data_IF_555817010602
#
_entry.id   IF_555817010602
#
_cell.length_a   1.000
_cell.length_b   1.000
_cell.length_c   1.000
_cell.angle_alpha   90.00
_cell.angle_beta   90.00
_cell.angle_gamma   90.00
#
_symmetry.space_group_name_H-M   'P 1'
#
loop_
_entity.id
_entity.type
_entity.pdbx_description
1 polymer ?
#
# COMPACT_ATOMS: atom_id res chain seq x y z
N UNK A 1 6.57 -36.72 34.74
CA UNK A 1 6.76 -34.82 34.57
C UNK A 1 7.83 -34.65 33.77
N UNK A 2 8.70 -35.43 33.30
CA UNK A 2 9.39 -35.13 31.61
C UNK A 2 8.57 -33.90 30.68
N UNK A 3 7.06 -35.13 30.62
CA UNK A 3 6.30 -35.28 29.44
C UNK A 3 5.29 -33.60 29.63
N UNK A 4 5.51 -33.62 30.93
CA UNK A 4 4.56 -32.04 31.35
C UNK A 4 5.45 -31.11 31.39
N UNK A 5 6.74 -30.83 31.21
CA UNK A 5 7.52 -29.92 31.37
C UNK A 5 7.79 -29.52 29.17
N UNK A 6 8.21 -30.81 28.69
CA UNK A 6 7.84 -30.86 27.15
C UNK A 6 6.97 -29.76 26.97
N UNK A 7 5.70 -29.80 27.29
CA UNK A 7 4.33 -29.61 26.70
C UNK A 7 4.12 -27.77 27.19
N UNK A 8 4.62 -27.61 28.47
CA UNK A 8 4.43 -26.56 29.01
C UNK A 8 5.41 -25.32 28.35
N UNK A 9 6.57 -26.18 27.91
CA UNK A 9 7.52 -25.54 26.89
C UNK A 9 7.31 -25.13 25.60
N UNK A 10 6.46 -26.01 25.25
CA UNK A 10 5.78 -25.94 23.92
C UNK A 10 4.98 -24.77 23.86
N UNK A 11 3.95 -25.02 24.38
CA UNK A 11 2.97 -24.13 24.66
C UNK A 11 3.17 -22.75 24.61
N UNK A 12 4.14 -22.82 25.58
CA UNK A 12 5.10 -21.25 25.91
C UNK A 12 5.61 -20.61 24.92
N UNK A 13 6.44 -21.64 24.22
CA UNK A 13 7.28 -21.21 22.76
C UNK A 13 6.10 -20.51 22.11
N UNK A 14 4.88 -21.53 21.78
CA UNK A 14 3.68 -21.11 20.55
C UNK A 14 3.13 -19.79 20.87
N UNK A 15 2.88 -19.68 22.35
CA UNK A 15 2.18 -18.00 22.62
C UNK A 15 3.33 -17.36 22.53
N UNK A 16 4.59 -17.31 22.46
CA UNK A 16 5.27 -16.12 22.15
C UNK A 16 5.90 -15.91 21.00
N UNK A 17 5.93 -16.85 20.20
CA UNK A 17 5.91 -16.83 18.63
C UNK A 17 4.51 -16.00 18.19
N UNK A 18 2.89 -16.67 18.98
CA UNK A 18 2.13 -15.63 18.43
C UNK A 18 1.59 -14.36 18.83
N UNK A 19 2.51 -14.46 20.10
CA UNK A 19 2.55 -12.84 20.67
C UNK A 19 3.30 -11.73 19.62
N UNK A 20 4.52 -12.19 19.13
CA UNK A 20 5.45 -11.82 18.24
C UNK A 20 5.08 -11.26 16.88
N UNK A 21 3.97 -12.40 16.35
CA UNK A 21 3.87 -11.93 15.19
C UNK A 21 2.24 -11.08 14.99
N UNK A 22 1.95 -11.22 16.14
CA UNK A 22 0.72 -10.14 16.11
C UNK A 22 1.52 -8.56 16.36
N UNK A 23 2.38 -8.52 17.04
CA UNK A 23 3.25 -7.18 17.06
C UNK A 23 3.64 -6.70 15.48
N UNK A 24 4.15 -8.20 15.32
CA UNK A 24 4.86 -7.64 13.67
C UNK A 24 3.49 -7.39 12.89
N UNK A 25 2.86 -7.85 12.62
CA UNK A 25 1.43 -7.92 12.22
C UNK A 25 0.64 -6.31 12.06
N UNK A 26 0.61 -6.08 13.36
CA UNK A 26 0.59 -4.60 13.45
C UNK A 26 1.16 -3.23 13.39
N UNK A 27 2.38 -3.79 13.26
CA UNK A 27 3.43 -2.67 12.47
C UNK A 27 3.37 -2.81 11.26
N UNK A 28 3.32 -4.34 10.86
CA UNK A 28 2.81 -4.16 8.92
C UNK A 28 1.80 -3.24 8.64
N UNK A 29 0.68 -3.28 9.21
CA UNK A 29 -0.37 -2.64 9.11
C UNK A 29 -0.30 -1.46 8.89
N UNK A 30 0.34 -0.58 9.87
CA UNK A 30 0.42 0.64 10.00
C UNK A 30 1.63 1.15 9.01
N UNK A 31 2.54 0.32 8.73
CA UNK A 31 3.57 0.37 7.47
C UNK A 31 2.64 0.57 6.19
N UNK A 32 1.92 -0.45 5.63
CA UNK A 32 1.17 -0.41 4.49
C UNK A 32 0.34 0.98 4.90
N UNK A 33 -0.39 1.35 5.49
CA UNK A 33 -1.31 2.44 5.62
C UNK A 33 -0.29 3.47 5.15
N UNK A 34 0.81 4.30 5.61
CA UNK A 34 1.49 4.60 5.57
C UNK A 34 2.24 4.91 4.28
N UNK A 35 2.35 3.79 3.24
CA UNK A 35 2.02 3.46 2.31
C UNK A 35 1.33 4.20 1.62
N UNK A 36 0.20 3.35 1.88
CA UNK A 36 -1.10 4.12 0.98
C UNK A 36 -1.05 5.59 0.61
N UNK A 37 -0.58 5.97 2.13
CA UNK A 37 -0.96 7.68 2.35
C UNK A 37 0.24 8.22 1.37
N UNK A 38 1.42 8.30 1.23
CA UNK A 38 2.11 8.05 0.30
C UNK A 38 2.30 7.73 -1.14
N UNK A 39 1.50 6.58 -1.61
CA UNK A 39 1.72 6.74 -2.55
C UNK A 39 -0.02 7.89 -3.49
N UNK A 40 -0.87 7.53 -2.47
CA UNK A 40 -2.57 8.67 -2.56
C UNK A 40 -1.84 10.26 -2.99
N UNK A 41 -0.98 10.96 -2.08
CA UNK A 41 -0.50 11.73 -1.81
C UNK A 41 0.52 12.16 -3.53
N UNK A 42 1.14 11.03 -4.21
CA UNK A 42 2.10 11.48 -5.61
C UNK A 42 0.83 11.80 -6.26
N UNK A 43 0.30 10.55 -6.75
CA UNK A 43 -0.98 10.21 -7.42
C UNK A 43 -1.87 11.69 -7.42
N UNK A 44 -2.01 12.31 -6.38
CA UNK A 44 -3.00 13.07 -6.25
C UNK A 44 -2.12 14.78 -6.41
N UNK A 45 -0.78 14.60 -6.13
CA UNK A 45 0.02 15.58 -6.96
C UNK A 45 0.36 15.61 -8.33
N UNK A 46 0.49 14.54 -8.17
CA UNK A 46 0.58 14.85 -10.38
C UNK A 46 -0.82 15.12 -10.80
N UNK A 47 -1.79 14.78 -10.73
CA UNK A 47 -3.24 14.53 -10.73
C UNK A 47 -3.29 16.14 -10.66
N UNK A 48 -3.21 17.22 -9.72
CA UNK A 48 -3.53 18.87 -9.75
C UNK A 48 -2.75 19.38 -10.41
N UNK A 49 -1.49 18.66 -10.74
CA UNK A 49 0.16 19.45 -11.19
C UNK A 49 -0.90 19.54 -13.44
N UNK A 50 -1.11 18.58 -13.64
CA UNK A 50 -1.51 18.25 -14.62
C UNK A 50 -2.45 18.78 -15.38
N UNK A 51 -4.20 18.76 -14.51
CA UNK A 51 -4.86 18.76 -14.50
C UNK A 51 -5.25 19.78 -15.60
N UNK A 52 -5.13 21.00 -15.35
CA UNK A 52 -5.43 22.16 -16.08
C UNK A 52 -5.02 22.19 -17.66
N UNK A 53 -3.77 21.19 -18.30
CA UNK A 53 -3.34 20.83 -19.31
C UNK A 53 -3.98 19.95 -19.85
N UNK A 54 -4.45 18.87 -18.96
CA UNK A 54 -5.05 17.72 -19.77
C UNK A 54 -3.90 16.81 -20.29
N UNK A 55 -3.06 17.37 -19.93
CA UNK A 55 -1.26 15.93 -19.93
C UNK A 55 -0.88 15.72 -19.48
N UNK A 56 -0.14 14.52 -19.66
CA UNK A 56 0.88 14.11 -18.74
C UNK A 56 2.39 13.44 -19.22
N UNK A 57 3.40 13.78 -19.00
CA UNK A 57 4.32 13.36 -19.33
C UNK A 57 4.51 11.83 -19.60
N UNK A 58 5.19 11.25 -19.96
CA UNK A 58 5.14 9.71 -20.29
C UNK A 58 5.96 9.31 -18.76
N UNK A 59 7.05 9.71 -18.62
CA UNK A 59 7.39 8.94 -17.07
C UNK A 59 6.45 9.31 -15.61
N UNK A 60 5.58 10.44 -15.81
CA UNK A 60 4.65 10.37 -14.95
C UNK A 60 3.16 9.63 -15.46
N UNK A 61 3.17 9.21 -16.68
CA UNK A 61 2.30 8.64 -16.43
C UNK A 61 2.56 7.03 -16.45
N UNK A 62 3.86 6.88 -16.59
CA UNK A 62 4.24 5.10 -16.01
C UNK A 62 4.51 5.18 -14.20
N UNK A 63 4.68 6.20 -14.09
CA UNK A 63 4.88 5.85 -12.51
C UNK A 63 3.70 6.10 -11.97
N UNK A 64 2.56 7.32 -12.31
CA UNK A 64 1.15 6.70 -11.99
C UNK A 64 0.76 5.51 -12.18
N UNK A 65 0.89 5.06 -13.08
CA UNK A 65 0.38 3.96 -13.03
C UNK A 65 0.84 2.54 -12.25
N UNK A 66 2.27 2.81 -11.76
CA UNK A 66 2.84 1.61 -10.92
C UNK A 66 2.28 2.15 -9.39
N UNK A 67 2.43 3.58 -9.56
CA UNK A 67 1.83 3.95 -7.98
C UNK A 67 0.32 3.37 -8.03
N UNK A 68 -1.07 3.74 -9.05
CA UNK A 68 -2.06 3.03 -8.87
C UNK A 68 -2.63 1.82 -8.70
N UNK A 69 -1.18 0.75 -9.38
CA UNK A 69 -1.30 -0.59 -9.02
C UNK A 69 -1.06 -0.85 -7.56
N UNK A 70 0.02 -0.44 -7.12
CA UNK A 70 0.91 -0.69 -5.39
C UNK A 70 -0.33 -0.17 -4.60
N UNK A 71 -0.88 0.74 -4.90
CA UNK A 71 -2.31 1.17 -4.13
C UNK A 71 -3.72 0.51 -4.45
N UNK A 72 -3.91 -0.01 -5.57
CA UNK A 72 -5.09 -1.07 -5.31
C UNK A 72 -4.64 -2.05 -5.08
N UNK A 73 -3.24 -2.56 -4.94
CA UNK A 73 -3.15 -4.22 -3.89
C UNK A 73 -2.68 -3.89 -2.57
N UNK A 74 -2.96 -2.67 -2.39
CA UNK A 74 -2.45 -2.41 -0.73
C UNK A 74 -4.07 -1.86 0.04
N UNK A 75 -5.06 -2.18 -0.93
CA UNK A 75 -6.48 -1.96 -0.25
C UNK A 75 -6.91 -0.71 -0.41
N UNK A 76 -6.84 0.10 -1.66
CA UNK A 76 -7.08 1.42 -1.81
C UNK A 76 -8.22 1.45 -2.04
N UNK A 77 -8.98 2.93 -2.31
CA UNK A 77 -10.45 3.04 -2.66
C UNK A 77 -10.39 3.41 -3.43
N UNK A 78 -12.16 3.47 -4.12
CA UNK A 78 -12.59 4.29 -5.45
C UNK A 78 -12.15 5.50 -6.01
N UNK A 79 -11.86 6.35 -4.91
CA UNK A 79 -11.75 7.96 -4.88
C UNK A 79 -10.31 8.12 -6.43
N UNK A 80 -9.35 7.26 -5.70
CA UNK A 80 -8.10 6.90 -6.74
C UNK A 80 -8.63 6.14 -8.05
N UNK A 81 -9.73 5.32 -8.07
CA UNK A 81 -10.09 4.68 -9.05
C UNK A 81 -10.29 5.28 -10.23
N UNK A 82 -11.05 6.38 -9.80
CA UNK A 82 -12.16 7.70 -10.38
C UNK A 82 -10.67 8.50 -11.22
N UNK A 83 -9.82 9.32 -10.26
CA UNK A 83 -8.79 10.04 -10.86
C UNK A 83 -7.94 8.97 -12.06
N UNK A 84 -7.64 7.85 -11.69
CA UNK A 84 -6.40 7.01 -12.68
C UNK A 84 -7.95 6.85 -14.33
N UNK A 85 -9.23 6.83 -14.06
CA UNK A 85 -9.51 7.38 -15.27
C UNK A 85 -9.65 7.97 -15.79
N UNK A 86 -9.51 9.45 -15.09
CA UNK A 86 -9.13 10.72 -15.93
C UNK A 86 -7.78 10.93 -16.41
N UNK A 87 -7.07 10.52 -15.40
CA UNK A 87 -5.74 10.43 -15.98
C UNK A 87 -5.28 9.81 -17.41
N UNK A 88 -6.09 8.44 -17.26
CA UNK A 88 -6.02 7.27 -18.58
C UNK A 88 -6.28 8.00 -19.86
N UNK A 89 -7.06 9.23 -19.87
CA UNK A 89 -7.78 9.80 -20.87
C UNK A 89 -7.06 10.95 -21.52
N UNK A 90 -5.97 11.53 -20.83
CA UNK A 90 -5.08 12.95 -20.89
C UNK A 90 -4.01 12.72 -22.16
N UNK A 91 -3.66 13.43 -22.88
CA UNK A 91 -2.80 13.18 -23.78
C UNK A 91 -1.65 13.21 -23.34
N UNK A 92 -1.06 11.84 -23.60
CA UNK A 92 0.61 11.67 -23.27
C UNK A 92 1.70 12.47 -24.21
N UNK A 93 2.50 13.41 -23.23
CA UNK A 93 3.48 14.01 -24.35
C UNK A 93 4.97 13.46 -23.48
N UNK A 94 6.00 13.42 -24.42
CA UNK A 94 7.23 13.04 -24.14
C UNK A 94 8.30 14.30 -23.54
#
# INVERSE_FOLDING_TARGET
MEEMILWCTRITAAAAAAGVLWKVYRRFAEVVEGIRCILRSEMLRVYYHNREAEQIRQYEAENFEHNYKAYVALGGNSFIGNVHKEVTQWEIVS
#
